data_IF_386049167781
#
_entry.id   IF_386049167781
#
_cell.length_a   1.000
_cell.length_b   1.000
_cell.length_c   1.000
_cell.angle_alpha   90.00
_cell.angle_beta   90.00
_cell.angle_gamma   90.00
#
_symmetry.space_group_name_H-M   'P 1'
#
loop_
_entity.id
_entity.type
_entity.pdbx_description
1 polymer ?
#
# COMPACT_ATOMS: atom_id res chain seq x y z
N UNK A 1 4.84 1.61 -6.30
CA UNK A 1 6.42 1.27 -5.14
C UNK A 1 7.50 0.92 -6.03
N UNK A 2 8.78 1.41 -5.92
CA UNK A 2 9.89 0.89 -6.49
C UNK A 2 10.83 0.22 -5.33
N UNK A 3 10.03 -1.00 -5.20
CA UNK A 3 11.11 -1.96 -3.99
C UNK A 3 11.68 -2.72 -5.04
N UNK A 4 12.93 -2.30 -5.35
CA UNK A 4 13.33 -3.40 -6.03
C UNK A 4 14.59 -3.97 -5.10
N UNK A 5 15.24 -5.34 -6.00
CA UNK A 5 15.70 -5.94 -4.98
C UNK A 5 17.45 -5.24 -4.57
N UNK A 6 17.94 -4.14 -4.97
CA UNK A 6 19.10 -2.67 -4.78
C UNK A 6 18.68 -2.38 -3.46
N UNK A 7 17.25 -1.84 -3.51
CA UNK A 7 16.66 -0.98 -1.99
C UNK A 7 16.35 -1.98 -1.07
N UNK A 8 16.28 -3.27 -1.34
CA UNK A 8 16.17 -4.29 -0.50
C UNK A 8 17.21 -4.51 0.51
N UNK A 9 18.38 -4.85 -0.33
CA UNK A 9 19.77 -4.94 -0.15
C UNK A 9 19.98 -3.83 0.63
N UNK A 10 19.54 -2.59 0.12
CA UNK A 10 20.08 -1.05 0.53
C UNK A 10 19.62 -1.06 2.38
N UNK A 11 18.39 -1.63 2.19
CA UNK A 11 17.79 -1.51 3.42
C UNK A 11 18.00 -2.66 4.42
N UNK A 12 18.87 -3.58 4.16
CA UNK A 12 19.23 -4.62 5.17
C UNK A 12 20.46 -4.13 5.82
N UNK A 13 21.62 -3.52 5.21
CA UNK A 13 22.92 -2.96 5.33
C UNK A 13 22.43 -2.00 6.47
N UNK A 14 21.43 -0.89 6.20
CA UNK A 14 21.08 -0.31 7.08
C UNK A 14 20.84 -0.78 8.68
N UNK A 15 19.55 -1.56 7.84
CA UNK A 15 19.03 -1.97 9.62
C UNK A 15 20.38 -2.92 10.35
N UNK A 16 21.48 -3.55 9.86
CA UNK A 16 22.18 -3.91 9.93
C UNK A 16 23.67 -3.57 11.10
N UNK A 17 23.54 -2.26 10.00
CA UNK A 17 24.62 -1.49 11.15
C UNK A 17 23.97 -0.38 12.05
N UNK A 18 22.53 -0.80 12.26
CA UNK A 18 21.93 0.02 13.13
C UNK A 18 21.31 1.14 13.35
N UNK A 19 21.59 1.68 11.81
CA UNK A 19 21.25 3.02 11.33
C UNK A 19 19.38 2.81 11.13
N UNK A 20 18.54 2.89 11.63
CA UNK A 20 17.26 2.75 11.31
C UNK A 20 16.69 4.19 11.61
N UNK A 21 16.90 5.25 11.23
CA UNK A 21 17.15 6.40 11.09
C UNK A 21 17.01 6.62 9.46
N UNK A 22 18.15 6.39 8.82
CA UNK A 22 18.57 5.93 7.43
C UNK A 22 17.20 4.81 6.86
N UNK A 23 17.29 3.90 7.39
CA UNK A 23 16.20 2.68 6.90
C UNK A 23 15.23 3.28 6.41
N UNK A 24 14.24 4.19 7.99
CA UNK A 24 13.02 4.42 7.55
C UNK A 24 12.63 5.93 6.45
N UNK A 25 14.26 6.59 6.39
CA UNK A 25 14.27 7.48 5.06
C UNK A 25 14.66 7.08 3.74
N UNK A 26 15.44 5.70 4.08
CA UNK A 26 15.27 5.02 2.61
C UNK A 26 13.66 4.97 2.01
N UNK A 27 12.95 4.08 3.19
CA UNK A 27 11.87 3.09 2.53
C UNK A 27 10.82 4.60 2.14
N UNK A 28 10.48 5.99 2.79
CA UNK A 28 9.99 6.87 2.54
C UNK A 28 9.95 7.65 1.00
N UNK A 29 11.51 7.69 0.66
CA UNK A 29 11.97 8.14 -0.28
C UNK A 29 11.45 6.41 -1.87
N UNK A 30 11.71 5.36 -1.59
CA UNK A 30 11.39 4.54 -2.10
C UNK A 30 9.60 4.58 -2.58
N UNK A 31 8.87 5.07 -1.68
CA UNK A 31 7.88 4.90 -1.54
C UNK A 31 6.74 6.34 -2.40
N UNK A 32 8.43 7.11 -2.65
CA UNK A 32 7.90 8.61 -3.53
C UNK A 32 7.61 9.62 -2.55
N UNK A 33 7.96 10.08 -1.11
CA UNK A 33 7.79 10.86 -0.78
C UNK A 33 9.32 12.16 -0.70
N UNK A 34 8.85 13.50 -1.47
CA UNK A 34 9.88 14.29 -1.53
C UNK A 34 11.25 14.38 -0.74
N UNK A 35 12.18 14.53 -0.64
CA UNK A 35 13.35 14.84 -0.34
C UNK A 35 13.21 16.08 1.11
N UNK A 36 12.29 17.22 0.63
CA UNK A 36 12.16 17.92 1.87
C UNK A 36 10.92 17.68 2.12
N UNK A 37 10.02 17.08 2.75
CA UNK A 37 9.11 16.84 3.41
C UNK A 37 9.51 15.51 3.71
N UNK A 38 10.78 14.61 3.55
CA UNK A 38 11.18 13.61 4.80
C UNK A 38 12.41 14.33 5.14
N UNK A 39 12.78 15.55 4.64
CA UNK A 39 13.60 16.38 6.29
C UNK A 39 12.41 17.35 7.11
N UNK A 40 11.48 17.51 6.88
CA UNK A 40 10.87 18.07 7.79
C UNK A 40 9.95 16.77 8.95
N UNK A 41 9.36 15.41 8.12
CA UNK A 41 9.31 14.14 9.05
C UNK A 41 10.26 13.89 10.02
N UNK A 42 11.67 14.01 9.89
CA UNK A 42 12.37 13.30 10.53
C UNK A 42 12.51 14.57 11.96
N UNK A 43 11.74 15.71 11.94
CA UNK A 43 11.71 16.64 13.21
C UNK A 43 10.34 16.32 13.56
N UNK A 44 9.39 15.56 12.89
CA UNK A 44 8.12 15.44 13.33
C UNK A 44 8.14 14.68 14.57
N UNK A 45 6.96 14.58 15.47
CA UNK A 45 7.13 14.00 16.92
C UNK A 45 6.77 12.19 16.64
N UNK A 46 6.44 12.03 15.88
CA UNK A 46 6.19 10.76 15.13
C UNK A 46 7.31 10.16 14.80
N UNK A 47 8.64 10.75 14.46
CA UNK A 47 9.78 9.92 13.79
C UNK A 47 10.38 9.07 14.99
N UNK A 48 10.31 9.29 16.20
CA UNK A 48 10.88 8.04 16.97
C UNK A 48 9.94 7.06 16.97
N UNK A 49 8.80 6.64 16.18
CA UNK A 49 7.65 5.51 16.40
C UNK A 49 7.82 4.95 15.22
N UNK A 50 8.55 5.97 14.34
CA UNK A 50 8.84 5.06 13.08
C UNK A 50 10.46 4.55 12.89
N UNK A 51 11.25 5.22 14.01
CA UNK A 51 12.55 4.43 13.91
C UNK A 51 12.51 3.24 14.62
N UNK A 52 11.45 3.51 15.41
CA UNK A 52 11.34 2.23 16.96
C UNK A 52 10.50 0.87 15.92
N UNK A 53 10.05 1.36 14.69
CA UNK A 53 9.83 0.56 13.75
C UNK A 53 10.41 -0.48 12.55
N UNK A 54 11.48 0.54 12.35
CA UNK A 54 12.12 0.09 11.44
C UNK A 54 12.49 -1.10 11.01
N UNK A 55 12.82 -2.08 12.00
CA UNK A 55 13.26 -3.33 11.84
C UNK A 55 11.65 -4.77 11.20
N UNK A 56 10.98 -3.68 11.21
CA UNK A 56 9.99 -4.58 10.30
C UNK A 56 9.87 -4.45 8.86
N UNK A 57 10.59 -3.24 8.17
CA UNK A 57 10.35 -2.64 6.56
C UNK A 57 11.18 -3.58 6.30
N UNK A 58 11.75 -4.58 6.60
CA UNK A 58 12.55 -6.05 6.02
C UNK A 58 11.46 -6.56 4.96
N UNK A 59 10.27 -6.79 6.10
CA UNK A 59 8.52 -7.77 5.78
C UNK A 59 8.45 -7.05 4.82
N UNK A 60 8.12 -5.93 5.13
CA UNK A 60 7.41 -4.95 3.47
C UNK A 60 8.53 -5.43 2.65
N UNK A 61 9.70 -5.30 2.74
CA UNK A 61 10.44 -5.77 1.24
C UNK A 61 10.14 -7.08 0.86
N UNK A 62 10.52 -8.47 2.20
CA UNK A 62 10.18 -9.65 1.18
C UNK A 62 8.47 -10.11 1.10
N UNK A 63 8.09 -9.26 1.35
CA UNK A 63 6.45 -9.59 0.71
C UNK A 63 6.06 -8.69 -0.60
N UNK A 64 6.72 -7.72 -0.59
CA UNK A 64 6.30 -6.84 -1.88
C UNK A 64 7.58 -7.59 -3.26
N UNK A 65 8.59 -7.95 -3.10
CA UNK A 65 9.44 -8.75 -3.73
C UNK A 65 9.96 -7.72 -4.84
N UNK A 66 9.50 -8.00 -5.98
CA UNK A 66 9.74 -7.26 -7.14
C UNK A 66 9.10 -5.94 -7.37
N UNK A 67 7.88 -5.87 -6.76
CA UNK A 67 6.79 -5.43 -6.76
C UNK A 67 6.25 -5.03 -7.94
N UNK A 68 6.14 -6.69 -8.91
CA UNK A 68 5.28 -7.49 -9.55
C UNK A 68 3.61 -7.95 -9.00
N UNK A 69 2.68 -7.31 -9.77
CA UNK A 69 1.41 -8.28 -9.47
C UNK A 69 1.31 -10.02 -9.73
N UNK A 70 1.66 -10.82 -8.90
CA UNK A 70 1.58 -12.11 -9.48
C UNK A 70 0.05 -12.61 -9.80
N UNK A 71 -0.30 -12.67 -11.28
CA UNK A 71 -1.44 -12.36 -11.59
C UNK A 71 -2.05 -13.91 -11.53
N UNK A 72 -1.47 -14.84 -12.06
CA UNK A 72 -1.81 -16.39 -11.63
C UNK A 72 -1.84 -16.77 -10.08
N UNK A 73 -1.43 -16.01 -9.60
CA UNK A 73 -1.86 -16.59 -7.68
C UNK A 73 -2.46 -15.47 -7.57
N UNK A 74 -3.46 -14.46 -8.09
CA UNK A 74 -4.42 -13.39 -7.47
C UNK A 74 -6.13 -14.54 -8.26
N UNK A 75 -5.69 -15.02 -9.87
CA UNK A 75 -6.50 -15.90 -9.92
C UNK A 75 -7.34 -17.25 -9.61
N UNK A 76 -6.57 -17.90 -8.14
CA UNK A 76 -7.14 -18.72 -7.78
C UNK A 76 -8.27 -18.45 -7.03
N UNK A 77 -8.03 -16.74 -5.87
CA UNK A 77 -8.92 -15.80 -5.55
C UNK A 77 -10.33 -15.80 -5.86
N UNK A 78 -11.08 -16.41 -5.60
CA UNK A 78 -12.43 -16.53 -5.38
C UNK A 78 -13.79 -16.30 -4.74
N UNK A 79 -13.01 -15.25 -3.62
CA UNK A 79 -13.53 -14.48 -2.73
C UNK A 79 -14.10 -13.16 -3.46
N UNK A 80 -15.11 -12.52 -3.21
CA UNK A 80 -15.35 -11.10 -3.75
C UNK A 80 -14.33 -10.46 -3.03
N UNK A 81 -14.10 -9.68 -3.96
CA UNK A 81 -12.76 -8.19 -3.67
C UNK A 81 -12.65 -6.97 -4.36
N UNK A 82 -12.93 -5.75 -3.37
CA UNK A 82 -12.86 -4.68 -3.71
C UNK A 82 -11.20 -3.72 -3.59
N UNK A 83 -11.00 -3.24 -4.80
CA UNK A 83 -9.63 -2.69 -5.13
C UNK A 83 -9.94 -1.18 -5.32
N UNK A 84 -9.27 -0.59 -4.07
CA UNK A 84 -9.68 0.85 -4.29
C UNK A 84 -8.55 1.83 -4.37
N UNK A 85 -8.59 3.06 -5.72
CA UNK A 85 -7.44 4.30 -5.42
C UNK A 85 -8.36 5.16 -5.31
N UNK A 86 -7.41 6.33 -4.50
CA UNK A 86 -7.67 7.34 -4.47
C UNK A 86 -7.39 8.34 -6.20
N UNK A 87 -8.41 8.71 -6.40
CA UNK A 87 -8.62 9.69 -7.66
C UNK A 87 -7.24 10.72 -7.66
N UNK A 88 -6.84 11.53 -7.07
CA UNK A 88 -5.18 12.03 -7.06
C UNK A 88 -3.86 10.94 -6.54
N UNK A 89 -4.19 10.04 -6.73
CA UNK A 89 -2.77 9.63 -6.89
C UNK A 89 -2.25 9.64 -7.60
N UNK A 90 -0.97 9.17 -7.82
CA UNK A 90 0.02 8.77 -9.15
C UNK A 90 -0.35 7.69 -9.76
N UNK A 91 -0.51 7.88 -11.44
CA UNK A 91 -0.81 7.23 -12.58
C UNK A 91 -0.32 6.01 -11.88
N UNK A 92 1.07 5.60 -11.51
CA UNK A 92 1.55 4.36 -11.13
C UNK A 92 0.51 3.42 -10.39
N UNK A 93 -0.31 4.06 -9.18
CA UNK A 93 -0.69 3.68 -8.09
C UNK A 93 -1.85 3.35 -8.88
N UNK A 94 -2.86 4.27 -9.68
CA UNK A 94 -4.29 3.73 -10.33
C UNK A 94 -3.54 2.27 -11.63
N UNK A 95 -2.71 2.38 -12.02
CA UNK A 95 -1.65 1.31 -12.93
C UNK A 95 -2.23 -0.23 -12.03
N UNK A 96 -1.25 0.05 -10.96
CA UNK A 96 -1.25 -1.12 -10.79
C UNK A 96 -2.61 -1.59 -9.51
N UNK A 97 -3.49 -1.19 -9.30
CA UNK A 97 -4.68 -0.95 -8.65
C UNK A 97 -5.59 -1.44 -9.57
N UNK A 98 -5.47 -0.94 -11.16
CA UNK A 98 -5.75 -1.75 -11.94
C UNK A 98 -5.47 -3.29 -12.80
N UNK A 99 -4.36 -3.14 -12.73
CA UNK A 99 -3.71 -4.44 -12.89
C UNK A 99 -4.21 -5.87 -11.89
N UNK A 100 -4.16 -5.75 -10.57
CA UNK A 100 -4.51 -6.03 -9.56
C UNK A 100 -6.19 -6.26 -9.87
N UNK A 101 -7.13 -5.60 -10.02
CA UNK A 101 -8.78 -5.79 -10.26
C UNK A 101 -8.64 -6.72 -11.09
N UNK A 102 -7.41 -6.38 -12.25
CA UNK A 102 -7.94 -7.28 -13.92
C UNK A 102 -7.32 -8.94 -13.13
N UNK A 103 -6.32 -9.13 -12.48
CA UNK A 103 -6.15 -10.23 -12.23
C UNK A 103 -6.94 -11.36 -11.51
N UNK A 104 -8.18 -10.21 -10.65
CA UNK A 104 -9.21 -11.03 -9.93
C UNK A 104 -10.24 -11.42 -10.31
N UNK A 105 -10.34 -12.75 -10.16
CA UNK A 105 -11.87 -13.26 -11.41
C UNK A 105 -13.34 -12.22 -10.63
N UNK A 106 -13.36 -11.96 -9.25
CA UNK A 106 -14.42 -11.24 -8.86
C UNK A 106 -14.17 -10.10 -7.98
N UNK A 107 -13.04 -9.22 -8.57
CA UNK A 107 -12.78 -7.57 -8.51
C UNK A 107 -14.13 -6.59 -9.16
N UNK A 108 -13.96 -5.81 -7.88
CA UNK A 108 -14.23 -4.18 -8.39
C UNK A 108 -13.27 -3.29 -7.79
N UNK A 109 -12.93 -2.59 -9.19
CA UNK A 109 -12.12 -1.31 -8.70
C UNK A 109 -13.02 -0.22 -8.49
N UNK A 110 -12.54 0.39 -7.94
CA UNK A 110 -13.13 1.94 -8.00
C UNK A 110 -11.98 2.96 -7.43
N UNK A 111 -12.34 4.05 -8.41
CA UNK A 111 -11.55 5.64 -7.68
C UNK A 111 -12.33 5.98 -6.81
N UNK A 112 -11.62 6.85 -5.78
CA UNK A 112 -12.48 7.82 -5.17
C UNK A 112 -11.70 9.08 -5.56
N UNK A 113 -12.46 9.99 -5.50
CA UNK A 113 -12.33 11.42 -6.90
C UNK A 113 -12.27 12.10 -5.59
N UNK A 114 -10.60 13.38 -5.47
CA UNK A 114 -10.73 13.98 -4.55
C UNK A 114 -9.58 13.79 -3.28
N UNK A 115 -9.56 12.05 -3.85
CA UNK A 115 -8.55 11.15 -2.51
C UNK A 115 -7.18 11.33 -3.02
N UNK A 116 -6.12 11.16 -2.18
CA UNK A 116 -4.76 10.86 -2.30
C UNK A 116 -4.42 9.61 -2.14
N UNK A 117 -3.57 9.21 -2.07
CA UNK A 117 -3.08 7.52 -1.06
C UNK A 117 -3.42 7.81 -0.03
N UNK A 118 -3.40 8.77 1.01
CA UNK A 118 -4.12 8.54 2.15
C UNK A 118 -6.05 9.01 2.30
N UNK A 119 -6.26 8.04 1.93
CA UNK A 119 -8.12 7.81 1.49
C UNK A 119 -8.66 8.61 3.12
N UNK A 120 -9.16 9.57 3.04
CA UNK A 120 -10.18 9.89 4.67
C UNK A 120 -11.35 8.72 4.67
N UNK A 121 -11.13 8.36 6.17
CA UNK A 121 -12.17 7.58 6.43
C UNK A 121 -13.59 7.79 6.62
N UNK A 122 -14.04 9.11 6.70
CA UNK A 122 -15.42 9.20 5.73
C UNK A 122 -15.76 9.12 4.40
N UNK A 123 -14.13 9.34 3.21
CA UNK A 123 -14.67 9.20 1.88
C UNK A 123 -14.57 7.16 1.63
N UNK A 124 -14.25 6.20 2.76
CA UNK A 124 -13.90 4.83 2.84
C UNK A 124 -14.87 4.36 2.80
N UNK A 125 -15.35 4.91 4.50
CA UNK A 125 -16.17 3.89 5.17
C UNK A 125 -17.61 3.74 4.23
N UNK A 126 -18.32 4.50 3.43
CA UNK A 126 -19.34 4.27 2.72
C UNK A 126 -19.04 3.38 1.59
N UNK A 127 -18.35 3.04 1.27
CA UNK A 127 -17.69 2.06 0.39
C UNK A 127 -17.39 0.58 0.58
N UNK A 128 -17.01 0.77 2.00
CA UNK A 128 -16.63 -0.38 2.24
C UNK A 128 -18.36 -1.17 2.89
N UNK A 129 -18.86 -0.15 3.75
CA UNK A 129 -20.44 -0.78 4.31
C UNK A 129 -21.06 -0.94 2.66
N UNK A 130 -21.32 -0.61 2.00
CA UNK A 130 -22.09 -0.95 0.67
C UNK A 130 -20.95 -2.34 0.19
N UNK A 131 -19.80 -2.49 -0.19
CA UNK A 131 -19.30 -3.92 -0.63
C UNK A 131 -19.57 -4.89 0.89
N UNK A 132 -19.06 -5.15 1.47
CA UNK A 132 -19.62 -6.02 2.96
C UNK A 132 -21.32 -6.20 2.91
N UNK A 133 -21.98 -4.79 2.83
CA UNK A 133 -23.73 -5.19 3.49
C UNK A 133 -24.50 -5.51 2.40
N UNK A 134 -23.91 -5.87 0.81
CA UNK A 134 -24.64 -6.36 -0.24
C UNK A 134 -24.65 -8.33 0.09
N UNK A 135 -24.03 -8.68 0.88
CA UNK A 135 -24.19 -10.27 1.21
C UNK A 135 -25.36 -9.95 2.02
N UNK A 136 -25.63 -9.66 3.10
CA UNK A 136 -26.11 -9.69 3.99
C UNK A 136 -28.04 -10.06 3.19
N UNK A 137 -28.04 -9.17 2.46
CA UNK A 137 -29.31 -9.14 2.17
C UNK A 137 -30.25 -10.22 0.87
N UNK A 138 -29.21 -10.94 0.11
CA UNK A 138 -28.67 -12.00 -0.19
C UNK A 138 -28.90 -13.01 0.23
N UNK A 139 -28.77 -13.36 2.11
CA UNK A 139 -28.62 -14.39 2.60
C UNK A 139 -29.92 -14.75 3.05
N UNK A 140 -30.56 -12.90 3.50
CA UNK A 140 -31.87 -13.33 4.15
C UNK A 140 -32.75 -13.69 3.33
N UNK A 141 -33.11 -14.11 2.01
CA UNK A 141 -33.98 -14.44 0.60
C UNK A 141 -33.88 -15.78 0.17
N UNK A 142 -33.18 -16.43 1.20
CA UNK A 142 -33.04 -18.21 0.80
C UNK A 142 -33.59 -19.13 2.09
#
# INVERSE_FOLDING_TARGET
MQFNACCTARLHRLLSARDRGGAVELFLSVTGVPADVIVRMRRAPLWPGLVSLAHTLAYDGALLGDSSIPAERFASVTSRTLVVCGGFSPTRAWLSTRALADALPRARHRTRTGQTRDLAPQALAPVLAEFFGRDMYARQAS
#
